data_IF_105114839393
#
_entry.id   IF_105114839393
#
_cell.length_a   1.000
_cell.length_b   1.000
_cell.length_c   1.000
_cell.angle_alpha   90.00
_cell.angle_beta   90.00
_cell.angle_gamma   90.00
#
_symmetry.space_group_name_H-M   'P 1'
#
loop_
_entity.id
_entity.type
_entity.pdbx_description
1 polymer ?
#
# COMPACT_ATOMS: atom_id res chain seq x y z
N UNK A 1 -14.57 -13.96 2.61
CA UNK A 1 -13.31 -15.02 2.85
C UNK A 1 -12.12 -14.09 3.48
N UNK A 2 -11.08 -14.59 4.11
CA UNK A 2 -9.89 -13.70 4.52
C UNK A 2 -8.79 -13.79 3.64
N UNK A 3 -8.83 -12.59 3.81
CA UNK A 3 -7.95 -12.15 2.58
C UNK A 3 -6.16 -11.00 3.31
N UNK A 4 -5.12 -11.40 3.26
CA UNK A 4 -4.16 -10.61 3.53
C UNK A 4 -3.95 -9.45 3.07
N UNK A 5 -3.84 -8.45 3.92
CA UNK A 5 -3.34 -6.91 4.08
C UNK A 5 -2.21 -6.64 4.50
N UNK A 6 -2.04 -5.20 4.42
CA UNK A 6 -1.01 -4.56 4.57
C UNK A 6 -0.64 -4.55 6.35
N UNK A 7 0.21 -4.80 7.07
CA UNK A 7 0.71 -4.86 8.12
C UNK A 7 0.31 -2.86 8.89
N UNK A 8 -0.61 -2.86 9.04
CA UNK A 8 -1.27 -1.68 9.42
C UNK A 8 -2.44 -1.20 9.80
N UNK A 9 -3.13 -0.16 11.05
CA UNK A 9 -1.81 0.19 11.70
C UNK A 9 -1.11 -0.52 12.30
N UNK A 10 0.36 -0.56 12.38
CA UNK A 10 1.24 -1.91 13.50
C UNK A 10 0.99 -1.90 15.04
N UNK A 11 0.22 -0.53 15.29
CA UNK A 11 0.72 -0.56 16.95
C UNK A 11 -0.85 0.31 17.65
N UNK A 12 -1.44 -0.08 18.82
CA UNK A 12 -2.12 0.68 18.82
C UNK A 12 -1.66 1.97 19.88
N UNK A 13 -0.86 1.52 20.68
CA UNK A 13 -0.11 2.06 21.33
C UNK A 13 1.85 1.19 21.69
N UNK A 14 2.39 2.66 21.09
CA UNK A 14 3.97 2.14 21.28
C UNK A 14 4.70 3.51 21.90
N UNK A 15 5.68 2.94 22.82
CA UNK A 15 6.55 3.73 23.25
C UNK A 15 7.53 3.80 22.19
N UNK A 16 7.50 5.12 22.54
CA UNK A 16 9.37 6.00 21.78
C UNK A 16 10.03 6.31 21.97
N UNK A 17 11.42 6.78 22.35
CA UNK A 17 12.22 7.01 22.84
C UNK A 17 12.66 8.64 22.37
N UNK A 18 12.65 9.59 21.22
CA UNK A 18 12.39 10.57 20.73
C UNK A 18 11.56 11.18 20.18
N UNK A 19 11.68 12.32 19.85
CA UNK A 19 10.57 13.22 18.97
C UNK A 19 10.30 12.81 17.67
N UNK A 20 11.52 12.61 16.72
CA UNK A 20 11.67 12.21 15.65
C UNK A 20 11.64 10.93 15.51
N UNK A 21 11.20 9.74 16.69
CA UNK A 21 10.49 8.05 16.47
C UNK A 21 9.06 8.77 16.50
N UNK A 22 9.19 9.31 17.35
CA UNK A 22 7.60 10.03 17.68
C UNK A 22 6.90 10.44 16.15
N UNK A 23 7.32 11.23 15.51
CA UNK A 23 6.81 11.72 13.95
C UNK A 23 7.09 10.65 13.47
N UNK A 24 7.75 10.08 13.02
CA UNK A 24 7.89 9.02 11.97
C UNK A 24 6.54 8.11 12.32
N UNK A 25 6.79 7.18 13.30
CA UNK A 25 6.01 6.66 13.79
C UNK A 25 4.18 7.54 13.74
N UNK A 26 3.79 8.54 14.15
CA UNK A 26 2.66 9.00 13.47
C UNK A 26 2.26 8.93 12.04
N UNK A 27 3.42 8.94 11.58
CA UNK A 27 3.20 8.51 10.15
C UNK A 27 2.93 7.54 9.42
N UNK A 28 3.60 6.71 10.01
CA UNK A 28 3.43 5.40 9.56
C UNK A 28 1.99 4.54 10.37
N UNK A 29 1.44 5.26 11.35
CA UNK A 29 0.15 4.84 12.03
C UNK A 29 -0.92 5.11 10.71
N UNK A 30 -0.82 6.44 9.88
CA UNK A 30 -1.19 6.32 9.18
C UNK A 30 -2.35 5.57 8.02
N UNK A 31 -1.33 4.77 7.90
CA UNK A 31 -1.60 3.66 6.76
C UNK A 31 -2.71 2.67 7.04
N UNK A 32 -3.96 2.02 6.07
CA UNK A 32 -5.18 1.89 6.33
C UNK A 32 -5.08 0.61 4.94
N UNK A 33 -5.56 -0.67 5.71
CA UNK A 33 -5.73 -1.10 4.29
C UNK A 33 -6.90 -0.71 3.30
N UNK A 34 -7.83 -0.36 4.00
CA UNK A 34 -9.12 0.33 2.95
C UNK A 34 -8.38 1.49 2.24
N UNK A 35 -8.01 2.04 2.23
CA UNK A 35 -7.38 3.45 1.75
C UNK A 35 -7.25 3.07 0.04
N UNK A 36 -7.47 4.18 -0.36
CA UNK A 36 -7.17 4.29 -1.93
C UNK A 36 -6.58 4.53 -2.40
N UNK A 37 -6.05 4.38 -3.40
CA UNK A 37 -4.44 4.88 -4.36
C UNK A 37 -3.86 6.42 -3.95
N UNK A 38 -4.46 7.69 -3.70
CA UNK A 38 -4.05 8.62 -3.73
C UNK A 38 -3.64 8.56 -2.46
N UNK A 39 -4.83 8.68 -1.07
CA UNK A 39 -4.66 8.45 0.24
C UNK A 39 -3.69 7.62 0.64
N UNK A 40 -3.06 6.81 -0.41
CA UNK A 40 -1.86 5.78 0.23
C UNK A 40 -0.23 5.75 -0.50
N UNK A 41 -1.01 6.71 -1.38
CA UNK A 41 0.35 7.59 -2.01
C UNK A 41 0.87 8.92 -0.65
N UNK A 42 -0.19 9.33 -0.53
CA UNK A 42 -0.10 10.39 0.44
C UNK A 42 0.65 9.74 1.57
N UNK A 43 0.38 8.73 2.55
CA UNK A 43 0.89 8.06 3.68
C UNK A 43 1.98 7.50 3.78
N UNK A 44 2.17 7.58 2.42
CA UNK A 44 4.24 6.08 2.10
C UNK A 44 5.17 7.35 2.19
N UNK A 45 4.60 8.21 1.32
CA UNK A 45 5.12 9.61 1.12
C UNK A 45 5.82 10.57 2.16
N UNK A 46 4.78 10.70 3.29
CA UNK A 46 4.75 11.54 4.56
C UNK A 46 5.62 9.89 5.51
N UNK A 47 5.32 9.07 5.53
CA UNK A 47 6.27 7.82 6.37
C UNK A 47 7.69 8.19 5.87
N UNK A 48 7.90 8.04 4.39
CA UNK A 48 9.24 7.82 3.61
C UNK A 48 10.26 9.56 3.90
N UNK A 49 9.42 10.66 3.76
CA UNK A 49 9.81 11.76 3.84
C UNK A 49 10.32 12.02 5.75
N UNK A 50 9.41 11.64 6.24
CA UNK A 50 9.65 11.15 8.20
C UNK A 50 11.13 10.79 8.30
N UNK A 51 11.19 9.07 7.99
CA UNK A 51 12.18 8.56 7.41
C UNK A 51 13.42 9.14 7.44
N UNK A 52 13.41 9.48 6.42
CA UNK A 52 14.45 10.05 5.47
C UNK A 52 15.20 11.03 6.23
N UNK A 53 14.30 11.82 6.62
CA UNK A 53 14.92 13.58 7.39
C UNK A 53 15.26 13.10 8.95
N UNK A 54 14.56 12.51 9.32
CA UNK A 54 15.05 12.09 10.89
C UNK A 54 16.58 10.36 10.89
N UNK A 55 16.11 9.86 9.86
CA UNK A 55 16.77 8.42 10.22
C UNK A 55 18.20 8.27 9.08
N UNK A 56 17.90 9.38 7.77
CA UNK A 56 18.83 9.30 6.54
C UNK A 56 18.86 7.93 5.40
N UNK A 57 17.39 7.35 6.13
CA UNK A 57 16.63 5.94 5.25
C UNK A 57 15.60 5.32 5.14
N UNK A 58 14.81 4.75 4.19
CA UNK A 58 13.67 4.00 4.32
C UNK A 58 13.42 2.82 5.34
N UNK A 59 12.37 3.28 6.28
CA UNK A 59 11.77 2.41 6.98
C UNK A 59 11.83 0.57 5.97
N UNK A 60 12.19 0.01 7.28
CA UNK A 60 13.02 -1.84 6.86
C UNK A 60 11.51 -2.34 5.59
N UNK A 61 10.31 -1.73 5.76
CA UNK A 61 9.26 -2.85 5.76
C UNK A 61 8.24 -1.76 4.57
N UNK A 62 8.68 -1.07 4.03
CA UNK A 62 8.31 0.40 3.51
C UNK A 62 7.25 -0.36 1.99
N UNK A 63 8.21 -1.67 1.72
CA UNK A 63 7.74 -2.29 0.72
C UNK A 63 6.63 -3.03 0.40
N UNK A 64 6.20 -3.11 1.70
CA UNK A 64 4.71 -3.67 2.55
C UNK A 64 3.68 -2.96 2.48
N UNK A 65 3.33 -1.47 1.80
CA UNK A 65 2.73 -0.59 1.47
C UNK A 65 2.51 -0.31 0.33
N UNK A 66 3.37 -1.13 -0.82
CA UNK A 66 2.98 -0.96 -2.25
C UNK A 66 2.49 -1.74 -2.97
N UNK A 67 1.33 -1.47 -3.62
CA UNK A 67 0.21 -2.22 -4.14
C UNK A 67 0.24 -1.63 -5.92
N UNK A 68 0.95 -0.54 -6.37
CA UNK A 68 0.99 -0.36 -7.53
C UNK A 68 2.38 0.16 -7.75
N UNK A 69 3.11 0.43 -8.70
CA UNK A 69 4.23 2.00 -9.12
C UNK A 69 3.23 3.46 -9.17
N UNK A 70 1.84 3.32 -9.15
CA UNK A 70 1.07 4.61 -8.90
C UNK A 70 1.20 4.91 -7.78
N UNK A 71 1.23 4.16 -6.69
CA UNK A 71 1.16 4.37 -5.11
C UNK A 71 2.65 5.22 -4.89
N UNK A 72 3.56 5.31 -5.53
CA UNK A 72 5.33 5.81 -5.56
C UNK A 72 4.98 7.30 -6.28
N UNK A 73 5.38 8.32 -4.97
CA UNK A 73 5.59 9.67 -5.16
C UNK A 73 6.09 9.60 -6.46
N UNK A 74 6.01 10.53 -7.47
CA UNK A 74 6.29 11.02 -8.58
C UNK A 74 7.97 11.10 -8.62
N UNK A 75 8.43 12.29 -7.96
CA UNK A 75 9.81 12.80 -7.73
C UNK A 75 10.80 11.40 -7.06
N UNK A 76 10.19 10.59 -6.22
CA UNK A 76 11.23 9.20 -5.68
C UNK A 76 10.79 7.99 -6.66
N UNK A 77 10.01 8.05 -7.34
CA UNK A 77 9.24 6.68 -7.86
C UNK A 77 10.60 5.93 -8.30
N UNK A 78 11.71 6.80 -9.62
CA UNK A 78 12.84 5.56 -10.33
C UNK A 78 13.65 5.08 -9.10
N UNK A 79 14.06 5.79 -7.65
CA UNK A 79 14.83 5.25 -6.42
C UNK A 79 14.46 4.21 -5.70
N UNK A 80 12.59 4.17 -5.58
CA UNK A 80 11.82 3.06 -5.53
C UNK A 80 11.85 2.05 -5.51
N UNK A 81 11.28 2.21 -7.38
CA UNK A 81 11.72 0.81 -8.11
C UNK A 81 12.89 0.37 -7.86
N UNK A 82 13.88 0.71 -7.97
CA UNK A 82 15.33 0.07 -7.78
C UNK A 82 15.28 -0.10 -6.62
N UNK A 83 14.93 -0.03 -5.38
CA UNK A 83 15.12 -0.41 -4.08
C UNK A 83 14.04 -1.90 -3.86
N UNK A 84 12.81 -1.59 -4.86
CA UNK A 84 11.78 -2.80 -4.58
C UNK A 84 12.72 -4.21 -5.57
N UNK A 85 13.24 -3.34 -7.19
CA UNK A 85 13.99 -4.60 -7.96
C UNK A 85 15.08 -5.45 -6.94
N UNK A 86 16.43 -4.43 -6.46
CA UNK A 86 17.59 -4.69 -5.74
C UNK A 86 17.63 -5.56 -4.33
N UNK A 87 16.62 -4.72 -3.54
CA UNK A 87 16.30 -5.27 -2.03
C UNK A 87 15.24 -6.08 -1.87
N UNK A 88 14.54 -6.09 -2.50
CA UNK A 88 13.08 -6.65 -2.78
C UNK A 88 12.42 -8.01 -3.16
N UNK A 89 13.66 -8.30 -4.53
CA UNK A 89 13.45 -8.97 -5.78
C UNK A 89 12.44 -9.43 -6.09
N UNK A 90 11.65 -7.86 -6.87
CA UNK A 90 10.68 -7.39 -7.60
C UNK A 90 11.12 -7.74 -8.83
N UNK A 91 10.22 -7.50 -9.90
CA UNK A 91 10.62 -7.62 -11.42
C UNK A 91 10.11 -6.04 -11.69
N UNK A 92 11.02 -5.04 -12.35
CA UNK A 92 10.77 -3.82 -13.01
C UNK A 92 10.81 -4.03 -14.68
N UNK A 93 9.96 -3.62 -14.97
CA UNK A 93 10.21 -3.10 -16.72
C UNK A 93 10.11 -1.49 -16.68
N UNK A 94 11.39 -0.35 -17.06
CA UNK A 94 11.53 0.65 -17.02
C UNK A 94 10.77 1.20 -15.46
N UNK A 95 9.33 1.83 -16.03
CA UNK A 95 8.23 2.42 -14.63
C UNK A 95 7.41 1.25 -14.11
N UNK A 96 7.50 0.61 -14.32
CA UNK A 96 5.74 -0.39 -14.58
C UNK A 96 6.34 -1.98 -13.67
N UNK A 97 5.94 -2.07 -12.39
CA UNK A 97 6.23 -3.33 -11.86
C UNK A 97 5.78 -4.73 -13.15
N UNK A 98 6.26 -5.31 -13.35
CA UNK A 98 5.83 -6.29 -13.61
C UNK A 98 5.09 -7.61 -12.76
N UNK A 99 6.40 -8.08 -11.73
CA UNK A 99 5.74 -8.89 -11.07
C UNK A 99 6.63 -8.36 -9.58
N UNK A 100 5.23 -8.93 -8.54
CA UNK A 100 5.96 -8.53 -7.15
C UNK A 100 5.83 -9.94 -6.05
N UNK A 101 7.06 -9.27 -5.23
CA UNK A 101 7.54 -10.28 -4.27
C UNK A 101 6.42 -10.31 -3.06
N UNK A 102 5.29 -11.47 -3.08
CA UNK A 102 4.89 -11.68 -1.98
C UNK A 102 5.29 -12.26 -0.90
N UNK A 103 4.62 -11.77 0.26
CA UNK A 103 5.52 -12.46 1.66
C UNK A 103 5.80 -13.32 1.71
N UNK A 104 4.82 -14.62 1.53
CA UNK A 104 5.76 -15.57 1.42
C UNK A 104 7.19 -15.96 0.51
N UNK A 105 6.89 -14.79 -0.32
CA UNK A 105 8.54 -15.00 -0.92
C UNK A 105 8.15 -15.43 -2.40
N UNK A 106 6.87 -16.12 -2.93
CA UNK A 106 6.44 -16.28 -4.20
C UNK A 106 6.40 -14.60 -5.28
N UNK A 107 6.70 -15.03 -6.32
CA UNK A 107 7.16 -13.98 -7.20
C UNK A 107 5.71 -14.21 -8.55
N UNK A 108 4.51 -13.14 -8.59
CA UNK A 108 3.91 -13.37 -8.66
C UNK A 108 3.33 -11.96 -9.73
N UNK A 109 2.63 -12.06 -10.83
CA UNK A 109 1.88 -10.95 -11.21
C UNK A 109 0.97 -10.08 -10.75
N UNK A 110 1.16 -8.54 -11.30
CA UNK A 110 0.33 -8.24 -10.38
C UNK A 110 -1.10 -7.67 -10.26
N UNK A 111 -2.13 -8.73 -10.74
CA UNK A 111 -3.18 -8.99 -10.39
C UNK A 111 -3.47 -10.00 -9.50
N UNK A 112 -2.37 -11.00 -9.82
CA UNK A 112 -2.51 -12.14 -8.73
C UNK A 112 -1.70 -11.42 -7.20
N UNK A 113 -0.98 -10.34 -7.67
CA UNK A 113 -0.50 -9.97 -6.03
C UNK A 113 -1.48 -9.03 -5.78
N UNK A 114 -2.46 -8.38 -5.93
CA UNK A 114 -3.42 -7.35 -5.76
C UNK A 114 -4.78 -8.31 -5.49
N UNK A 115 -4.43 -9.47 -5.76
CA UNK A 115 -6.21 -10.35 -5.43
C UNK A 115 -5.46 -11.38 -4.45
N UNK A 116 -4.39 -11.40 -3.84
CA UNK A 116 -3.87 -12.29 -2.75
C UNK A 116 -3.36 -11.34 -1.26
N UNK A 117 -2.77 -10.13 -1.99
CA UNK A 117 -2.90 -8.88 -0.91
C UNK A 117 -3.28 -7.98 -1.55
N UNK A 118 -3.86 -7.32 0.08
CA UNK A 118 -4.73 -5.59 0.16
C UNK A 118 -6.20 -6.09 -0.18
N UNK A 119 -6.61 -4.74 -0.54
CA UNK A 119 -8.21 -4.90 -0.74
C UNK A 119 -8.63 -4.54 -1.69
N UNK A 120 -9.31 -4.75 -2.83
CA UNK A 120 -10.21 -4.48 -3.90
C UNK A 120 -10.97 -3.82 -3.57
N UNK A 121 -11.47 -2.24 -4.01
CA UNK A 121 -12.41 -1.79 -3.41
C UNK A 121 -13.60 -1.73 -3.95
N UNK A 122 -14.70 -2.14 -2.87
CA UNK A 122 -16.40 -2.36 -3.45
C UNK A 122 -16.94 -4.09 -2.99
N UNK A 123 -15.49 -4.56 -2.36
CA UNK A 123 -15.13 -6.33 -2.28
C UNK A 123 -16.29 -6.37 -0.70
N UNK A 124 -16.05 -5.61 0.05
CA UNK A 124 -16.07 -5.42 1.36
C UNK A 124 -16.53 -4.29 1.55
N UNK A 125 -16.91 -3.35 1.02
CA UNK A 125 -17.77 -2.07 1.63
C UNK A 125 -19.01 -2.30 1.84
N UNK A 126 -19.52 -1.70 2.81
CA UNK A 126 -20.75 -1.55 3.45
C UNK A 126 -21.36 -0.78 2.60
N UNK A 127 -21.93 -1.32 1.64
CA UNK A 127 -22.66 -0.50 0.67
C UNK A 127 -24.15 -0.17 1.08
N UNK A 128 -24.37 0.58 1.48
CA UNK A 128 -26.32 1.02 1.79
C UNK A 128 -26.70 0.45 0.07
N UNK A 129 -27.96 0.18 0.40
CA UNK A 129 -28.88 -0.16 -0.48
C UNK A 129 -28.90 1.21 -1.89
N UNK A 130 -28.84 2.65 -1.55
CA UNK A 130 -28.93 3.48 -2.23
C UNK A 130 -27.34 3.65 -3.35
N UNK A 131 -26.34 3.25 -3.13
CA UNK A 131 -24.78 3.63 -3.28
C UNK A 131 -24.57 2.38 -4.32
N UNK A 132 -25.73 0.94 -4.24
CA UNK A 132 -24.93 0.32 -4.81
C UNK A 132 -25.79 0.15 -6.12
N UNK A 133 -24.58 0.22 -7.09
CA UNK A 133 -24.78 0.64 -8.75
C UNK A 133 -25.62 -0.66 -8.91
N UNK A 134 -27.32 -0.49 -9.67
CA UNK A 134 -27.84 -1.96 -10.25
C UNK A 134 -27.43 -1.69 -11.22
N UNK A 135 -26.81 -3.29 -11.54
CA UNK A 135 -27.04 -3.93 -13.12
C UNK A 135 -27.88 -3.55 -14.20
N UNK A 136 -27.54 -3.59 -15.10
CA UNK A 136 -28.84 -2.83 -16.61
C UNK A 136 -30.13 -4.38 -16.27
N UNK A 137 -29.47 -5.45 -15.62
CA UNK A 137 -30.67 -6.58 -15.62
C UNK A 137 -31.37 -6.28 -14.79
N UNK A 138 -31.26 -5.46 -13.31
CA UNK A 138 -32.00 -4.74 -12.20
C UNK A 138 -33.19 -3.68 -12.87
N UNK A 139 -32.63 -3.25 -13.71
CA UNK A 139 -33.57 -1.86 -14.16
C UNK A 139 -34.43 -2.43 -14.91
N UNK A 140 -34.85 -4.01 -15.54
CA UNK A 140 -35.97 -4.26 -16.75
C UNK A 140 -37.23 -4.93 -15.81
N UNK A 141 -36.89 -4.88 -14.83
CA UNK A 141 -38.36 -5.59 -13.72
C UNK A 141 -39.26 -4.36 -13.06
N UNK A 142 -39.12 -3.85 -13.80
CA UNK A 142 -40.18 -2.25 -12.61
C UNK A 142 -41.39 -2.06 -13.85
#
# INVERSE_FOLDING_TARGET
EQKEVEPCPVHMLVPVETKEEAIAMCAKLLHRPLALRDPRLASLEAENEAHKEFFGEYSDDWHLYVRSEQELHVMRRMELLKKLEVEHGWEIEGTRIKRARHRSGELMDMAEYNEKYGIQLGRYSTLVPRLITRSDEDSKSI
#
